data_IF_728472946259
#
_entry.id   IF_728472946259
#
_cell.length_a   1.000
_cell.length_b   1.000
_cell.length_c   1.000
_cell.angle_alpha   90.00
_cell.angle_beta   90.00
_cell.angle_gamma   90.00
#
_symmetry.space_group_name_H-M   'P 1'
#
loop_
_entity.id
_entity.type
_entity.pdbx_description
1 polymer ?
#
# COMPACT_ATOMS: atom_id res chain seq x y z
N UNK A 1 -33.65 -4.22 -26.45
CA UNK A 1 -32.82 -4.17 -24.80
C UNK A 1 -31.90 -4.15 -25.34
N UNK A 2 -31.46 -3.17 -24.70
CA UNK A 2 -29.83 -3.00 -24.76
C UNK A 2 -29.25 -3.20 -23.11
N UNK A 3 -28.19 -3.75 -23.39
CA UNK A 3 -27.48 -4.48 -22.00
C UNK A 3 -26.88 -3.29 -21.11
N UNK A 4 -27.36 -3.34 -19.86
CA UNK A 4 -26.54 -2.47 -18.92
C UNK A 4 -25.27 -2.43 -18.70
N UNK A 5 -24.46 -1.50 -19.50
CA UNK A 5 -22.74 -0.91 -18.58
C UNK A 5 -22.38 -0.50 -17.64
N UNK A 6 -21.39 -1.32 -16.85
CA UNK A 6 -20.59 -0.76 -15.71
C UNK A 6 -19.79 0.01 -16.23
N UNK A 7 -19.61 1.13 -16.03
CA UNK A 7 -18.59 2.42 -16.17
C UNK A 7 -17.79 2.61 -14.82
N UNK A 8 -16.74 2.48 -15.03
CA UNK A 8 -15.60 2.88 -13.79
C UNK A 8 -14.32 3.37 -14.05
N UNK A 9 -14.13 4.90 -13.79
CA UNK A 9 -12.83 5.35 -13.10
C UNK A 9 -11.97 4.70 -12.13
N UNK A 10 -10.65 4.64 -12.71
CA UNK A 10 -9.74 3.98 -11.81
C UNK A 10 -8.68 4.73 -11.58
N UNK A 11 -8.09 4.73 -10.07
CA UNK A 11 -6.67 5.68 -10.46
C UNK A 11 -5.86 4.75 -8.94
N UNK A 12 -4.80 4.42 -9.75
CA UNK A 12 -3.49 3.54 -8.91
C UNK A 12 -2.12 3.66 -9.40
N UNK A 13 -1.21 3.32 -9.21
CA UNK A 13 0.46 3.08 -9.38
C UNK A 13 0.06 2.13 -10.31
N UNK A 14 0.88 2.47 -11.49
CA UNK A 14 0.89 1.48 -13.00
C UNK A 14 -0.64 1.13 -13.16
N UNK A 15 -1.97 2.07 -13.15
CA UNK A 15 -2.92 1.38 -13.02
C UNK A 15 -3.29 0.77 -14.63
N UNK A 16 -2.68 0.99 -15.54
CA UNK A 16 -2.87 0.14 -16.65
C UNK A 16 -2.73 -0.55 -16.93
N UNK A 17 -1.31 -0.69 -16.07
CA UNK A 17 -0.92 -2.58 -15.89
C UNK A 17 -1.34 -3.34 -14.89
N UNK A 18 -1.90 -2.70 -14.16
CA UNK A 18 -2.36 -3.67 -12.51
C UNK A 18 -3.83 -4.31 -13.10
N UNK A 19 -4.77 -2.84 -14.10
CA UNK A 19 -5.27 -3.43 -14.72
C UNK A 19 -5.70 -4.24 -15.68
N UNK A 20 -4.68 -4.51 -16.65
CA UNK A 20 -4.29 -5.52 -17.51
C UNK A 20 -4.59 -6.67 -16.91
N UNK A 21 -3.65 -7.17 -15.75
CA UNK A 21 -3.23 -8.50 -15.09
C UNK A 21 -4.11 -8.47 -14.56
N UNK A 22 -5.31 -7.67 -13.69
CA UNK A 22 -6.01 -7.89 -13.00
C UNK A 22 -7.39 -8.78 -14.11
N UNK A 23 -7.69 -8.19 -15.07
CA UNK A 23 -7.98 -8.43 -16.18
C UNK A 23 -7.97 -9.70 -16.64
N UNK A 24 -6.75 -10.52 -16.98
CA UNK A 24 -6.21 -11.70 -17.44
C UNK A 24 -6.63 -12.94 -16.09
N UNK A 25 -6.30 -12.69 -15.00
CA UNK A 25 -6.46 -13.27 -13.95
C UNK A 25 -8.68 -13.91 -13.83
N UNK A 26 -8.86 -12.62 -13.99
CA UNK A 26 -10.29 -12.41 -14.11
C UNK A 26 -11.10 -13.26 -15.40
N UNK A 27 -10.46 -13.40 -16.08
CA UNK A 27 -10.45 -14.53 -17.48
C UNK A 27 -10.15 -15.68 -17.56
N UNK A 28 -9.01 -15.98 -16.80
CA UNK A 28 -8.49 -17.17 -16.62
C UNK A 28 -9.61 -18.13 -15.62
N UNK A 29 -10.27 -17.17 -14.54
CA UNK A 29 -11.08 -17.83 -13.42
C UNK A 29 -12.55 -18.20 -13.83
N UNK A 30 -12.54 -17.24 -14.88
CA UNK A 30 -13.70 -17.54 -15.42
C UNK A 30 -13.85 -18.58 -16.36
N UNK A 31 -12.99 -18.79 -17.12
CA UNK A 31 -12.95 -20.39 -17.92
C UNK A 31 -13.40 -21.20 -17.00
N UNK A 32 -13.13 -21.66 -15.86
CA UNK A 32 -13.38 -22.59 -14.71
C UNK A 32 -14.47 -22.47 -14.39
N UNK A 33 -15.18 -21.35 -14.54
CA UNK A 33 -16.48 -21.16 -13.34
C UNK A 33 -17.80 -21.09 -14.14
N UNK A 34 -17.94 -20.41 -15.62
CA UNK A 34 -19.27 -20.91 -16.23
C UNK A 34 -19.57 -21.11 -17.43
N UNK A 35 -20.66 -22.36 -17.90
CA UNK A 35 -20.78 -22.67 -19.15
C UNK A 35 -22.26 -21.61 -19.67
N UNK A 36 -22.69 -20.08 -19.30
CA UNK A 36 -23.35 -18.96 -19.84
C UNK A 36 -22.94 -18.07 -20.63
N UNK A 37 -23.01 -18.41 -22.09
CA UNK A 37 -22.18 -17.34 -23.16
C UNK A 37 -22.59 -16.29 -23.37
N UNK A 38 -22.68 -15.09 -22.03
CA UNK A 38 -22.44 -13.93 -22.20
C UNK A 38 -20.88 -13.38 -21.91
N UNK A 39 -20.66 -12.42 -23.68
CA UNK A 39 -19.00 -12.06 -23.69
C UNK A 39 -18.89 -10.89 -22.79
N UNK A 40 -18.70 -10.57 -21.33
CA UNK A 40 -18.64 -9.39 -21.16
C UNK A 40 -17.31 -8.70 -22.11
N UNK A 41 -17.78 -7.67 -22.76
CA UNK A 41 -17.02 -6.61 -23.24
C UNK A 41 -16.41 -5.65 -22.40
N UNK A 42 -14.99 -5.97 -22.52
CA UNK A 42 -14.41 -5.29 -21.46
C UNK A 42 -13.15 -4.03 -21.57
N UNK A 43 -13.94 -3.13 -22.59
CA UNK A 43 -13.05 -1.42 -22.97
C UNK A 43 -12.49 -0.89 -21.86
N UNK A 44 -10.94 -1.05 -22.19
CA UNK A 44 -10.16 -0.25 -21.60
C UNK A 44 -9.53 1.16 -22.07
N UNK A 45 -9.28 2.36 -21.68
CA UNK A 45 -8.72 2.96 -22.31
C UNK A 45 -6.88 2.75 -22.25
N UNK A 46 -6.39 3.26 -23.46
CA UNK A 46 -4.91 2.80 -23.29
C UNK A 46 -3.97 3.63 -22.71
N UNK A 47 -4.44 4.61 -22.57
CA UNK A 47 -3.47 5.73 -22.31
C UNK A 47 -4.60 7.11 -21.01
N UNK A 48 -3.52 7.67 -20.26
CA UNK A 48 -3.90 8.59 -19.31
C UNK A 48 -5.16 9.60 -19.80
N UNK A 49 -4.47 10.43 -21.13
CA UNK A 49 -5.43 11.23 -22.11
C UNK A 49 -7.19 10.33 -22.96
N UNK A 50 -6.71 9.72 -23.16
CA UNK A 50 -8.32 8.68 -23.59
C UNK A 50 -8.99 8.05 -22.11
N UNK A 51 -8.34 8.08 -21.24
CA UNK A 51 -8.79 7.83 -20.03
C UNK A 51 -9.50 9.39 -19.24
N UNK A 52 -8.82 10.43 -19.39
CA UNK A 52 -9.54 12.02 -19.30
C UNK A 52 -10.84 11.87 -20.26
N UNK A 53 -10.55 11.90 -21.68
CA UNK A 53 -11.73 12.32 -22.33
C UNK A 53 -12.86 11.56 -22.20
N UNK A 54 -12.74 10.01 -22.73
CA UNK A 54 -13.72 9.14 -21.94
C UNK A 54 -14.31 9.27 -20.73
N UNK A 55 -13.35 9.54 -19.46
CA UNK A 55 -14.28 10.27 -18.22
C UNK A 55 -15.08 11.34 -18.48
N UNK A 56 -14.44 12.39 -19.08
CA UNK A 56 -15.42 13.73 -19.37
C UNK A 56 -16.87 13.27 -20.52
N UNK A 57 -16.98 12.28 -21.31
CA UNK A 57 -18.35 12.11 -21.50
C UNK A 57 -19.26 11.15 -20.68
N UNK A 58 -18.93 10.23 -19.54
CA UNK A 58 -19.75 9.35 -18.38
C UNK A 58 -19.76 10.38 -17.26
N UNK A 59 -19.24 11.20 -16.89
CA UNK A 59 -18.86 11.44 -15.31
C UNK A 59 -19.00 12.84 -15.45
N UNK A 60 -19.71 13.92 -14.75
CA UNK A 60 -19.92 15.32 -14.73
C UNK A 60 -18.46 15.73 -13.29
N UNK A 61 -18.66 16.82 -13.38
CA UNK A 61 -17.67 17.25 -12.32
C UNK A 61 -18.22 17.08 -11.07
N UNK A 62 -19.53 16.84 -10.69
CA UNK A 62 -20.21 16.75 -9.64
C UNK A 62 -20.37 15.42 -9.41
N UNK A 63 -19.99 14.20 -10.03
CA UNK A 63 -19.86 12.67 -10.05
C UNK A 63 -18.70 12.80 -9.01
N UNK A 64 -18.90 12.46 -7.60
CA UNK A 64 -17.93 12.39 -6.77
C UNK A 64 -16.95 11.28 -6.93
N UNK A 65 -15.30 11.56 -6.71
CA UNK A 65 -14.32 10.08 -5.72
C UNK A 65 -14.89 10.47 -4.57
N UNK A 66 -15.65 9.83 -3.60
CA UNK A 66 -15.95 10.06 -2.27
C UNK A 66 -14.03 9.41 -1.98
N UNK A 67 -13.11 10.37 -1.42
CA UNK A 67 -11.87 9.69 -1.01
C UNK A 67 -12.75 9.30 0.66
N UNK A 68 -12.00 8.21 0.87
CA UNK A 68 -11.58 7.17 1.84
C UNK A 68 -12.81 6.88 2.65
N UNK A 69 -14.41 7.02 2.38
CA UNK A 69 -15.28 6.41 2.76
C UNK A 69 -16.55 5.90 1.82
N UNK A 70 -15.94 5.72 1.16
CA UNK A 70 -17.12 4.43 0.17
C UNK A 70 -17.45 3.16 1.26
N UNK A 71 -16.61 2.62 2.29
CA UNK A 71 -16.83 1.63 3.17
C UNK A 71 -17.55 2.08 4.55
N UNK A 72 -18.11 3.12 4.96
CA UNK A 72 -18.87 4.00 5.72
C UNK A 72 -19.82 4.74 4.95
N UNK A 73 -21.24 4.33 5.00
CA UNK A 73 -21.80 5.41 4.65
C UNK A 73 -22.83 5.97 3.28
N UNK A 74 -22.65 5.20 2.49
CA UNK A 74 -24.68 5.44 2.27
C UNK A 74 -24.82 4.83 1.05
N UNK A 75 -26.14 4.59 1.36
CA UNK A 75 -26.48 3.53 0.05
C UNK A 75 -26.74 3.70 -1.39
N UNK A 76 -25.68 5.11 -2.02
CA UNK A 76 -26.03 5.61 -3.81
C UNK A 76 -24.99 4.97 -4.56
N UNK A 77 -23.53 4.69 -3.95
CA UNK A 77 -23.29 3.46 -5.09
C UNK A 77 -23.31 1.84 -5.47
N UNK A 78 -24.29 1.94 -4.87
CA UNK A 78 -24.49 0.57 -4.95
C UNK A 78 -26.44 0.50 -5.31
N UNK A 79 -26.67 1.38 -6.10
CA UNK A 79 -28.41 1.80 -6.66
C UNK A 79 -28.07 1.29 -7.24
N UNK A 80 -26.84 1.33 -8.31
CA UNK A 80 -26.74 0.58 -9.72
C UNK A 80 -26.27 -0.49 -9.84
N UNK A 81 -26.30 -1.43 -9.21
CA UNK A 81 -25.62 -2.62 -9.17
C UNK A 81 -26.37 -4.00 -8.52
N UNK A 82 -27.03 -4.75 -9.66
CA UNK A 82 -27.51 -6.21 -9.34
C UNK A 82 -27.18 -6.73 -8.11
N UNK A 83 -27.48 -7.72 -7.09
CA UNK A 83 -27.43 -7.43 -5.67
C UNK A 83 -26.49 -9.30 -6.12
N UNK A 84 -26.52 -9.35 -7.45
CA UNK A 84 -25.06 -10.48 -8.39
C UNK A 84 -23.95 -10.06 -7.81
N UNK A 85 -23.71 -8.38 -8.39
CA UNK A 85 -22.29 -7.66 -8.40
C UNK A 85 -22.02 -7.44 -7.43
N UNK A 86 -22.65 -7.66 -6.21
CA UNK A 86 -22.22 -6.95 -4.34
C UNK A 86 -21.22 -8.58 -4.35
N UNK A 87 -21.17 -9.68 -4.42
CA UNK A 87 -20.22 -10.38 -4.05
C UNK A 87 -18.96 -10.91 -4.83
N UNK A 88 -19.02 -10.01 -6.11
CA UNK A 88 -17.99 -10.18 -6.87
C UNK A 88 -17.07 -9.23 -6.53
N UNK A 89 -17.20 -7.92 -6.26
CA UNK A 89 -17.14 -6.51 -5.45
C UNK A 89 -16.19 -6.71 -4.74
N UNK A 90 -17.00 -7.82 -3.83
CA UNK A 90 -16.60 -7.81 -1.80
C UNK A 90 -15.08 -8.72 -2.09
N UNK A 91 -14.98 -9.36 -2.97
CA UNK A 91 -14.02 -10.16 -3.46
C UNK A 91 -12.72 -9.29 -4.31
N UNK A 92 -12.93 -8.21 -5.16
CA UNK A 92 -11.46 -7.12 -5.00
C UNK A 92 -11.41 -6.38 -4.02
N UNK A 93 -12.61 -5.92 -3.30
CA UNK A 93 -12.22 -4.60 -2.47
C UNK A 93 -11.91 -5.38 -0.92
N UNK A 94 -10.64 -5.78 -0.76
CA UNK A 94 -10.01 -6.18 0.68
C UNK A 94 -10.63 -5.12 1.49
N UNK A 95 -11.10 -6.27 2.99
CA UNK A 95 -11.89 -5.68 3.96
C UNK A 95 -11.38 -4.42 4.46
N UNK A 96 -12.03 -3.87 5.00
CA UNK A 96 -12.30 -2.63 6.19
C UNK A 96 -13.94 -2.18 7.27
N UNK A 97 -13.98 -2.84 7.78
CA UNK A 97 -15.63 -2.74 8.87
C UNK A 97 -15.15 -2.30 10.26
N UNK A 98 -15.58 -1.04 10.78
CA UNK A 98 -15.70 -0.24 12.09
C UNK A 98 -16.09 1.39 11.26
N UNK A 99 -16.65 1.51 11.33
CA UNK A 99 -17.03 2.91 10.93
C UNK A 99 -16.94 4.23 12.14
N UNK A 100 -17.06 5.66 10.77
CA UNK A 100 -17.92 6.71 11.70
C UNK A 100 -17.96 7.70 10.56
N UNK A 101 -18.95 8.68 10.86
CA UNK A 101 -19.80 9.40 10.22
C UNK A 101 -18.69 10.69 10.12
N UNK A 102 -18.76 10.90 8.99
CA UNK A 102 -17.29 11.96 8.78
C UNK A 102 -18.10 12.67 6.81
N UNK A 103 -17.95 14.31 7.51
CA UNK A 103 -18.55 14.94 6.76
C UNK A 103 -17.91 15.11 5.19
N UNK A 104 -18.38 14.36 4.02
CA UNK A 104 -17.81 14.20 3.07
C UNK A 104 -17.67 15.34 2.10
N UNK A 105 -15.97 15.65 2.37
CA UNK A 105 -15.08 16.81 0.99
C UNK A 105 -15.65 16.06 -0.10
N UNK A 106 -16.29 16.74 -1.42
CA UNK A 106 -16.69 16.17 -2.66
C UNK A 106 -15.74 17.07 -3.07
N UNK A 107 -14.89 16.03 -3.89
CA UNK A 107 -13.77 16.52 -4.55
C UNK A 107 -14.01 16.30 -6.19
N UNK A 108 -14.30 17.04 -7.07
CA UNK A 108 -14.15 16.88 -8.54
C UNK A 108 -13.14 15.62 -8.95
N UNK A 109 -14.09 14.81 -9.69
CA UNK A 109 -13.25 13.37 -10.52
C UNK A 109 -12.27 13.59 -11.61
N UNK A 110 -12.27 15.08 -11.82
CA UNK A 110 -11.54 15.48 -13.38
C UNK A 110 -10.18 15.81 -12.34
N UNK A 111 -10.03 17.09 -10.90
CA UNK A 111 -9.23 17.35 -10.01
C UNK A 111 -8.40 15.99 -9.85
N UNK A 112 -9.08 15.36 -9.06
CA UNK A 112 -8.38 13.79 -8.86
C UNK A 112 -7.66 13.40 -9.47
N UNK A 113 -8.10 12.87 -11.59
CA UNK A 113 -7.00 12.62 -12.07
C UNK A 113 -6.22 13.14 -12.36
N UNK A 114 -6.33 14.90 -12.49
CA UNK A 114 -5.25 15.36 -13.29
C UNK A 114 -4.38 15.83 -11.49
N UNK A 115 -4.44 15.63 -10.34
CA UNK A 115 -3.46 15.59 -9.14
C UNK A 115 -2.70 14.08 -9.86
N UNK A 116 -1.24 14.69 -9.80
CA UNK A 116 0.00 14.41 -9.90
C UNK A 116 -0.06 12.96 -8.59
N UNK A 117 0.97 12.01 -8.68
CA UNK A 117 1.17 10.97 -7.56
C UNK A 117 1.23 11.63 -6.78
N UNK A 118 0.49 11.33 -5.37
CA UNK A 118 0.53 11.53 -4.22
C UNK A 118 2.02 11.43 -3.60
N UNK A 119 2.46 12.22 -2.70
CA UNK A 119 3.34 12.11 -1.73
C UNK A 119 2.81 11.10 -0.88
N UNK A 120 3.08 9.81 -0.52
CA UNK A 120 2.72 9.42 0.61
C UNK A 120 4.32 8.68 1.55
N UNK A 121 3.65 8.79 2.85
CA UNK A 121 4.66 8.05 4.06
C UNK A 121 4.97 6.65 3.99
N UNK A 122 6.34 6.08 4.54
CA UNK A 122 6.48 4.64 5.20
C UNK A 122 7.37 4.38 5.93
N UNK A 123 7.19 3.44 6.89
CA UNK A 123 8.43 3.46 7.56
C UNK A 123 9.31 2.03 7.31
N UNK A 124 11.06 2.67 7.58
CA UNK A 124 11.69 1.56 7.43
C UNK A 124 12.37 1.50 9.09
N UNK A 125 12.24 0.44 9.09
CA UNK A 125 13.02 0.12 10.80
C UNK A 125 14.23 -0.44 10.04
N UNK A 126 15.22 -0.35 10.36
CA UNK A 126 16.95 -1.22 10.59
C UNK A 126 16.68 -1.67 11.75
N UNK A 127 17.19 -2.95 11.37
CA UNK A 127 17.05 -3.84 13.08
C UNK A 127 18.12 -3.21 13.71
N UNK A 128 18.34 -4.09 14.71
CA UNK A 128 19.93 -3.86 15.56
C UNK A 128 20.92 -4.77 15.10
N UNK A 129 21.91 -4.09 14.99
CA UNK A 129 23.33 -4.64 14.11
C UNK A 129 23.25 -4.11 12.51
N UNK A 130 22.48 -4.11 11.72
CA UNK A 130 22.51 -3.90 10.44
C UNK A 130 22.55 -2.18 10.12
N UNK A 131 22.46 -1.13 10.82
CA UNK A 131 23.02 0.08 10.66
C UNK A 131 24.38 0.98 10.55
N UNK A 132 24.86 0.17 12.21
CA UNK A 132 26.47 0.70 12.51
C UNK A 132 27.36 1.23 11.80
N UNK A 133 27.40 0.03 10.53
CA UNK A 133 28.90 0.49 9.63
C UNK A 133 27.84 1.03 7.90
N UNK A 134 26.79 0.23 7.96
CA UNK A 134 26.13 0.71 6.80
C UNK A 134 25.26 1.60 6.79
N UNK A 135 24.85 2.56 7.40
CA UNK A 135 23.88 3.66 7.93
C UNK A 135 24.01 4.69 6.54
N UNK A 136 25.66 5.26 6.61
CA UNK A 136 25.97 6.34 5.54
C UNK A 136 25.82 5.98 3.80
N UNK A 137 26.21 4.40 3.70
CA UNK A 137 25.68 3.73 2.60
C UNK A 137 23.89 3.77 1.97
N UNK A 138 23.17 3.18 3.21
CA UNK A 138 21.66 2.97 2.81
C UNK A 138 20.78 4.50 2.82
N UNK A 139 21.54 5.38 3.25
CA UNK A 139 21.05 6.46 3.12
C UNK A 139 21.18 7.48 2.22
N UNK A 140 22.50 7.25 1.09
CA UNK A 140 22.75 7.27 -0.10
C UNK A 140 22.28 6.75 -0.62
N UNK A 141 21.59 5.61 -0.72
CA UNK A 141 20.88 4.44 -1.74
C UNK A 141 19.35 5.33 -1.54
N UNK A 142 18.79 5.19 -0.25
CA UNK A 142 17.56 6.14 0.00
C UNK A 142 17.16 7.53 -0.87
N UNK A 143 18.06 8.10 -1.55
CA UNK A 143 18.46 9.45 -1.74
C UNK A 143 18.34 9.04 -3.42
N UNK A 144 19.29 8.13 -3.65
CA UNK A 144 19.60 7.66 -5.03
C UNK A 144 18.13 7.36 -5.72
N UNK A 145 17.28 6.89 -4.67
CA UNK A 145 16.00 6.15 -5.08
C UNK A 145 14.27 7.66 -4.60
N UNK A 146 15.27 8.91 -4.67
CA UNK A 146 14.36 9.72 -4.60
C UNK A 146 12.96 9.79 -3.49
N UNK A 147 13.61 9.38 -2.75
CA UNK A 147 12.94 8.80 -0.87
C UNK A 147 13.76 10.16 -0.08
N UNK A 148 12.86 11.01 0.04
CA UNK A 148 12.87 12.16 1.27
C UNK A 148 12.68 11.63 2.57
N UNK A 149 13.97 11.95 3.72
CA UNK A 149 13.73 11.45 4.88
C UNK A 149 13.17 12.55 5.74
N UNK A 150 11.93 11.95 6.31
CA UNK A 150 11.41 13.12 7.24
C UNK A 150 10.86 12.78 8.85
N UNK A 151 11.70 11.97 8.80
CA UNK A 151 11.76 11.06 10.66
C UNK A 151 12.61 10.41 10.70
N UNK A 152 13.46 10.01 11.53
CA UNK A 152 14.49 9.47 12.12
C UNK A 152 14.74 9.32 13.52
N UNK A 153 14.66 8.26 14.57
CA UNK A 153 14.48 8.08 15.58
C UNK A 153 15.46 6.73 15.85
N UNK A 154 16.44 6.69 16.86
CA UNK A 154 16.78 5.45 17.28
C UNK A 154 16.18 5.03 18.73
N UNK A 155 16.28 3.91 18.26
CA UNK A 155 14.99 3.13 19.54
C UNK A 155 15.51 2.11 20.25
N UNK A 156 15.23 1.78 21.16
CA UNK A 156 15.19 0.29 21.91
C UNK A 156 13.49 -0.14 22.08
N UNK A 157 13.68 -1.48 20.99
CA UNK A 157 12.14 -1.89 21.40
C UNK A 157 11.88 -2.54 22.15
N UNK A 158 10.67 -1.99 22.99
CA UNK A 158 10.00 -2.88 23.67
C UNK A 158 9.27 -4.15 23.39
N UNK A 159 8.80 -5.40 24.20
CA UNK A 159 8.60 -6.79 23.17
C UNK A 159 7.40 -6.41 22.86
N UNK A 160 6.27 -5.29 23.50
CA UNK A 160 5.11 -5.38 22.80
C UNK A 160 5.02 -4.81 21.39
N UNK A 161 5.63 -3.61 21.05
CA UNK A 161 5.96 -3.16 20.20
C UNK A 161 6.41 -4.02 18.91
N UNK A 162 7.44 -5.01 19.37
CA UNK A 162 8.23 -5.96 18.54
C UNK A 162 7.26 -6.62 18.30
N UNK A 163 6.63 -7.30 18.80
CA UNK A 163 5.42 -8.06 18.12
C UNK A 163 4.14 -8.17 17.73
N UNK A 164 4.18 -6.42 17.72
CA UNK A 164 3.11 -5.74 16.84
C UNK A 164 3.99 -5.50 15.50
N UNK A 165 5.18 -5.40 14.97
CA UNK A 165 5.67 -5.55 13.99
C UNK A 165 5.71 -7.28 13.35
N UNK A 166 5.92 -7.85 13.63
CA UNK A 166 5.65 -9.40 13.05
C UNK A 166 4.51 -9.75 12.32
N UNK A 167 4.60 -10.44 11.55
CA UNK A 167 3.33 -11.34 10.77
C UNK A 167 2.95 -12.01 11.44
N UNK A 168 1.66 -12.18 10.74
CA UNK A 168 0.73 -13.52 11.73
C UNK A 168 1.24 -14.74 10.95
N UNK A 169 1.78 -15.11 10.39
CA UNK A 169 2.26 -16.35 9.94
C UNK A 169 3.54 -16.54 11.02
N UNK A 170 4.49 -15.51 11.46
CA UNK A 170 5.77 -15.61 12.40
C UNK A 170 5.19 -16.07 13.38
N UNK A 171 3.58 -15.61 13.73
CA UNK A 171 3.01 -15.45 15.06
C UNK A 171 2.79 -16.65 15.64
N UNK A 172 2.05 -17.93 14.52
CA UNK A 172 1.71 -19.21 15.07
C UNK A 172 2.68 -20.28 15.57
N UNK A 173 4.54 -20.03 14.66
CA UNK A 173 5.22 -20.81 15.27
C UNK A 173 5.90 -20.42 16.85
N UNK A 174 5.56 -20.93 18.12
CA UNK A 174 6.48 -19.99 18.94
C UNK A 174 8.03 -19.91 18.85
N UNK A 175 8.38 -20.85 18.42
CA UNK A 175 10.14 -20.81 18.23
C UNK A 175 10.28 -19.88 17.97
N UNK A 176 10.29 -19.65 16.94
CA UNK A 176 10.39 -18.42 15.81
C UNK A 176 10.12 -17.33 15.96
N UNK A 177 8.89 -16.87 16.70
CA UNK A 177 8.49 -15.97 17.50
C UNK A 177 9.70 -15.27 18.57
N UNK A 178 10.10 -16.56 19.11
CA UNK A 178 11.00 -16.28 20.67
C UNK A 178 12.22 -15.46 20.19
N UNK A 179 12.74 -16.18 18.93
CA UNK A 179 14.09 -15.69 18.28
C UNK A 179 13.52 -14.46 17.33
N UNK A 180 12.49 -14.13 16.90
CA UNK A 180 12.55 -12.93 16.42
C UNK A 180 12.35 -11.62 17.30
N UNK A 181 11.59 -11.83 18.45
CA UNK A 181 11.27 -11.20 19.64
C UNK A 181 12.73 -10.88 20.26
N UNK A 182 13.57 -12.00 21.19
CA UNK A 182 14.45 -11.98 21.11
C UNK A 182 16.07 -11.55 20.60
N UNK A 183 15.64 -11.54 19.34
CA UNK A 183 16.50 -10.48 18.08
C UNK A 183 16.05 -8.75 18.06
N UNK A 184 14.81 -8.31 17.67
CA UNK A 184 14.73 -7.08 17.80
C UNK A 184 14.51 -6.35 19.32
N UNK A 185 14.41 -7.16 20.16
CA UNK A 185 15.08 -6.46 22.02
C UNK A 185 16.29 -6.64 22.16
N UNK A 186 17.50 -7.51 21.54
CA UNK A 186 18.82 -7.41 21.99
C UNK A 186 19.57 -6.29 21.88
N UNK A 187 18.61 -4.92 21.15
CA UNK A 187 19.97 -3.70 20.98
C UNK A 187 18.47 -2.45 20.05
N UNK A 188 19.20 -1.87 19.65
CA UNK A 188 19.10 -0.51 19.47
C UNK A 188 18.60 -1.04 17.89
N UNK A 189 17.37 -0.51 17.43
CA UNK A 189 17.08 -0.34 15.86
C UNK A 189 16.89 1.43 15.66
N UNK A 190 16.99 1.40 14.15
CA UNK A 190 16.77 3.17 13.68
C UNK A 190 15.39 3.12 12.67
N UNK A 191 14.60 3.45 12.79
CA UNK A 191 13.61 4.18 12.02
C UNK A 191 13.33 5.10 11.76
N UNK A 192 13.15 4.58 10.13
CA UNK A 192 13.20 6.25 9.26
C UNK A 192 11.88 6.58 8.74
N UNK A 193 11.12 7.11 8.81
CA UNK A 193 9.95 7.76 7.94
C UNK A 193 10.43 8.41 7.01
N UNK A 194 10.08 8.01 5.62
CA UNK A 194 10.45 7.76 4.55
C UNK A 194 9.09 8.67 3.17
N UNK A 195 9.71 9.53 2.85
CA UNK A 195 8.17 10.65 1.51
C UNK A 195 8.69 10.10 0.59
N UNK A 196 7.86 9.82 -0.34
CA UNK A 196 8.25 9.30 -1.94
C UNK A 196 6.68 9.02 -2.64
N UNK A 197 6.51 9.30 -3.59
CA UNK A 197 5.27 9.34 -4.32
C UNK A 197 5.60 7.95 -4.79
N UNK A 198 4.40 6.46 -4.29
CA UNK A 198 4.74 5.27 -4.26
C UNK A 198 5.30 4.95 -3.16
N UNK A 199 5.57 5.09 -2.30
CA UNK A 199 6.78 5.45 -0.94
C UNK A 199 6.95 3.66 -0.81
N UNK A 200 5.76 2.96 -0.05
CA UNK A 200 4.91 1.59 0.37
C UNK A 200 5.93 0.61 -0.87
N UNK A 201 5.34 0.42 -1.90
CA UNK A 201 5.76 -0.66 -2.72
C UNK A 201 7.29 -0.44 -2.91
N UNK A 202 7.63 0.66 -3.46
CA UNK A 202 9.14 1.32 -3.93
C UNK A 202 9.93 0.85 -2.46
N UNK A 203 9.76 0.80 -1.13
CA UNK A 203 10.59 0.59 -0.17
C UNK A 203 10.46 -1.08 -0.40
N UNK A 204 9.63 -1.58 -0.18
CA UNK A 204 9.55 -3.17 -0.53
C UNK A 204 10.08 -4.16 -1.38
N UNK A 205 9.61 -3.13 -2.90
CA UNK A 205 10.74 -3.89 -4.04
C UNK A 205 12.28 -3.27 -3.73
N UNK A 206 12.37 -2.22 -2.72
CA UNK A 206 13.97 -2.44 -2.65
C UNK A 206 14.30 -3.13 -1.70
N UNK A 207 13.65 -3.68 -0.73
CA UNK A 207 14.04 -4.41 0.16
C UNK A 207 14.15 -6.13 -0.31
N UNK A 208 12.80 -6.34 -0.50
CA UNK A 208 12.93 -7.78 -1.07
C UNK A 208 12.66 -8.72 -0.53
N UNK A 209 12.46 -10.36 -0.96
CA UNK A 209 11.68 -11.18 0.55
C UNK A 209 12.29 -11.04 1.50
N UNK A 210 11.91 -11.58 2.49
CA UNK A 210 12.30 -11.56 3.92
C UNK A 210 13.00 -12.72 4.00
N UNK A 211 13.03 -14.05 3.35
CA UNK A 211 14.56 -14.66 3.12
C UNK A 211 15.73 -14.30 2.29
N UNK A 212 16.83 -13.56 3.02
CA UNK A 212 17.93 -13.54 1.98
C UNK A 212 18.53 -14.37 1.35
N UNK A 213 18.52 -15.29 1.40
CA UNK A 213 18.87 -16.39 0.64
C UNK A 213 17.38 -16.30 -0.60
N UNK A 214 16.71 -15.90 -0.67
CA UNK A 214 15.70 -15.94 -1.70
C UNK A 214 15.89 -14.73 -2.23
N UNK A 215 16.16 -13.39 -1.87
CA UNK A 215 16.05 -12.06 -2.05
C UNK A 215 17.47 -12.68 -3.22
N UNK A 216 18.86 -12.77 -2.78
CA UNK A 216 19.90 -12.87 -3.55
C UNK A 216 20.00 -14.16 -4.60
N UNK A 217 18.96 -14.79 -4.74
CA UNK A 217 18.41 -15.83 -5.31
C UNK A 217 17.43 -14.62 -6.85
N UNK A 218 16.97 -13.93 -6.42
CA UNK A 218 16.01 -12.94 -7.05
C UNK A 218 16.65 -12.02 -7.76
N UNK A 219 17.57 -11.32 -6.90
CA UNK A 219 18.66 -10.07 -7.17
C UNK A 219 19.21 -9.78 -5.88
N UNK A 220 20.95 -10.07 -6.03
CA UNK A 220 21.66 -9.27 -5.71
C UNK A 220 22.22 -8.08 -5.51
N UNK A 221 21.41 -7.46 -5.74
CA UNK A 221 20.83 -5.59 -5.50
C UNK A 221 20.20 -5.40 -4.36
N UNK A 222 19.18 -6.73 -4.19
CA UNK A 222 18.02 -5.98 -3.07
C UNK A 222 18.55 -6.32 -1.62
N UNK A 223 18.24 -5.13 -0.84
CA UNK A 223 18.85 -5.19 0.67
C UNK A 223 19.14 -6.10 1.59
N UNK A 224 17.99 -6.86 1.63
CA UNK A 224 18.04 -8.39 2.65
C UNK A 224 18.69 -9.26 1.86
N UNK A 225 19.08 -9.08 0.06
CA UNK A 225 20.51 -10.18 -0.04
C UNK A 225 21.72 -9.48 0.24
N UNK A 226 21.90 -7.85 0.14
CA UNK A 226 23.31 -7.95 0.86
C UNK A 226 23.78 -7.16 2.44
N UNK A 227 22.49 -7.00 3.14
CA UNK A 227 22.77 -7.11 4.18
C UNK A 227 22.24 -8.14 5.41
N UNK A 228 21.22 -8.72 5.09
CA UNK A 228 21.03 -9.78 6.00
C UNK A 228 21.08 -10.68 5.82
N UNK A 229 21.46 -11.92 7.10
CA UNK A 229 21.86 -12.77 7.51
C UNK A 229 21.01 -13.75 7.92
N UNK A 230 20.12 -14.33 7.90
CA UNK A 230 19.12 -15.07 8.07
C UNK A 230 18.14 -14.56 8.04
N UNK A 231 16.19 -15.15 8.14
CA UNK A 231 15.44 -15.14 8.16
C UNK A 231 14.86 -13.92 9.17
N UNK A 232 15.60 -14.59 10.59
CA UNK A 232 15.45 -13.16 11.66
C UNK A 232 16.26 -11.78 11.60
N UNK A 233 17.37 -12.54 11.15
CA UNK A 233 18.25 -11.49 11.01
C UNK A 233 18.63 -10.65 9.45
N UNK A 234 17.06 -10.54 9.20
CA UNK A 234 17.33 -9.80 7.68
C UNK A 234 17.67 -8.62 7.17
N UNK A 235 18.15 -8.01 8.57
CA UNK A 235 18.80 -6.33 8.20
C UNK A 235 17.19 -5.00 8.37
N UNK A 236 16.44 -5.85 7.53
CA UNK A 236 14.97 -4.91 7.65
C UNK A 236 13.28 -4.97 7.80
N UNK A 237 13.26 -4.15 8.55
CA UNK A 237 11.28 -3.60 8.03
C UNK A 237 11.33 -3.17 7.63
N UNK A 238 10.08 -3.18 6.62
CA UNK A 238 9.22 -1.90 6.25
C UNK A 238 7.65 -2.74 5.95
N UNK A 239 7.08 -1.24 5.93
CA UNK A 239 5.40 -1.20 6.30
C UNK A 239 4.90 -1.95 5.12
N UNK A 240 4.29 -2.82 4.93
CA UNK A 240 3.75 -3.91 3.77
C UNK A 240 2.32 -3.28 2.99
N UNK A 241 2.13 -2.38 3.74
CA UNK A 241 1.08 -1.73 3.07
C UNK A 241 0.57 -0.32 3.55
N UNK A 242 0.18 0.80 2.90
CA UNK A 242 -0.31 1.83 3.32
C UNK A 242 -1.30 2.45 4.84
N UNK A 243 -2.23 1.54 5.16
CA UNK A 243 -2.71 1.27 6.45
C UNK A 243 -1.68 0.98 7.51
N UNK A 244 -0.93 -0.13 7.15
CA UNK A 244 0.62 -0.07 7.97
C UNK A 244 1.54 0.90 8.34
N UNK A 245 1.58 1.40 7.30
CA UNK A 245 2.79 2.73 7.33
C UNK A 245 1.86 3.75 8.00
N UNK A 246 1.00 4.01 7.87
CA UNK A 246 0.10 5.30 8.99
C UNK A 246 0.34 4.34 10.22
N UNK A 247 -0.38 3.59 10.51
CA UNK A 247 -0.38 2.88 12.04
C UNK A 247 1.30 3.05 12.59
N UNK A 248 2.06 2.70 11.75
CA UNK A 248 3.16 2.70 12.12
C UNK A 248 4.26 3.89 12.06
N UNK A 249 3.98 4.91 11.51
CA UNK A 249 4.23 6.60 11.70
C UNK A 249 3.72 6.94 12.97
N UNK A 250 2.47 6.66 13.16
CA UNK A 250 1.73 6.63 14.19
C UNK A 250 2.62 6.33 15.99
N UNK A 251 2.98 4.92 15.73
CA UNK A 251 3.50 4.25 16.85
C UNK A 251 4.98 5.06 17.14
N UNK A 252 5.73 5.31 15.86
CA UNK A 252 7.11 5.47 15.95
C UNK A 252 7.61 7.25 16.18
N UNK A 253 6.56 7.89 15.45
CA UNK A 253 6.71 9.68 15.50
C UNK A 253 5.35 10.41 16.11
N UNK A 254 4.39 9.82 17.41
CA UNK A 254 3.42 10.54 17.65
C UNK A 254 3.66 12.03 18.05
N UNK A 255 4.50 12.20 17.73
CA UNK A 255 5.18 14.04 18.07
C UNK A 255 5.06 14.60 16.66
N UNK A 256 5.01 14.27 15.51
CA UNK A 256 4.81 14.70 14.50
C UNK A 256 6.24 14.42 13.57
N UNK A 257 6.08 14.83 12.47
CA UNK A 257 7.56 14.82 11.20
C UNK A 257 8.15 16.17 11.29
N UNK A 258 9.45 16.27 10.75
CA UNK A 258 10.52 16.77 10.82
C UNK A 258 9.60 17.78 9.36
N UNK A 259 8.69 18.05 8.58
CA UNK A 259 8.21 18.21 7.57
C UNK A 259 7.46 18.92 7.83
N UNK A 260 7.17 20.50 7.30
CA UNK A 260 6.00 21.09 6.97
C UNK A 260 4.54 20.48 6.77
N UNK A 261 3.97 20.29 7.25
CA UNK A 261 2.42 19.66 6.96
C UNK A 261 2.57 18.60 5.63
N UNK A 262 2.71 17.78 5.62
CA UNK A 262 2.03 17.15 4.44
C UNK A 262 0.68 16.64 4.09
N UNK A 263 0.22 17.44 3.32
CA UNK A 263 -1.48 18.23 3.54
C UNK A 263 -2.58 16.76 3.52
N UNK A 264 -1.76 15.52 3.37
CA UNK A 264 -2.45 14.38 3.57
C UNK A 264 -2.40 13.28 4.47
N UNK A 265 -1.73 13.79 5.68
CA UNK A 265 -1.91 13.33 6.78
C UNK A 265 -2.74 13.90 7.70
N UNK A 266 -3.23 15.20 8.08
CA UNK A 266 -4.13 15.68 8.91
C UNK A 266 -5.76 15.39 8.36
N UNK A 267 -5.65 14.53 7.65
CA UNK A 267 -7.37 13.87 7.53
C UNK A 267 -7.53 13.09 8.41
N UNK A 268 -6.87 12.36 9.10
CA UNK A 268 -7.01 11.52 10.42
C UNK A 268 -7.00 12.27 11.85
N UNK A 269 -6.64 12.93 11.99
CA UNK A 269 -6.95 14.21 13.60
C UNK A 269 -7.88 14.66 14.10
N UNK A 270 -9.22 15.02 12.95
CA UNK A 270 -10.41 15.80 13.70
C UNK A 270 -11.68 15.02 13.48
#
# INVERSE_FOLDING_TARGET
>A
MSNPVLVCALRGIDAFKALADALKRLTQCRENLSKSGSLLQTVMALTPEVTFRQAAFFFTETDFVTGKTCFYYDGNVFKFLSQNMHCLLKSICVSCLVGKSQRSHAESLFTYLQTGAQILCTVLLIKPGAWSHNLARILRKLDLEKFRVVGMKHINLELDVALGLLSSEVKQDPAVLEAHCTYLTSGTALVLCLQRPNAVKKLIDLLGPEDPKLAQAQDPFLWRAQYGISTVQNGFYGSKSYQIAVRDMKLFFPEGLCCAECQTLEEEEV
#
